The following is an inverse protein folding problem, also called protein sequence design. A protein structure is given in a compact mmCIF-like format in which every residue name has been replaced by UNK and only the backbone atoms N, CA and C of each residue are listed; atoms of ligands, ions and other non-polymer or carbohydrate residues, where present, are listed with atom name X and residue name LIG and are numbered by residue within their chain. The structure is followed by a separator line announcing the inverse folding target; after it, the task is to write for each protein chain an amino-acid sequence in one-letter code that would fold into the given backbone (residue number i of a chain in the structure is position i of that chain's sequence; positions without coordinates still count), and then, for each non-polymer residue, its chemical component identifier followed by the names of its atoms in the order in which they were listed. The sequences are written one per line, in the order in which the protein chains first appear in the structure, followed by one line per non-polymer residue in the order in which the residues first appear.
data_IF_983258044767
#
_entry.id   IF_983258044767
#
_cell.length_a   1.000
_cell.length_b   1.000
_cell.length_c   1.000
_cell.angle_alpha   90.00
_cell.angle_beta   90.00
_cell.angle_gamma   90.00
#
_symmetry.space_group_name_H-M   'P 1'
#
loop_
_entity.id
_entity.type
_entity.pdbx_description
1 polymer ?
#
# COMPACT_ATOMS: atom_id res chain seq x y z
N UNK A 1 1.44 -16.80 -2.33
CA UNK A 1 2.46 -17.84 -1.12
C UNK A 1 1.71 -18.35 -0.10
N UNK A 2 1.82 -20.10 -0.62
CA UNK A 2 1.29 -20.90 0.38
C UNK A 2 1.32 -20.88 1.65
N UNK A 3 0.30 -20.76 2.62
CA UNK A 3 0.44 -20.91 4.03
C UNK A 3 1.60 -21.42 5.16
N UNK A 4 1.34 -23.30 4.41
CA UNK A 4 2.56 -23.93 4.82
C UNK A 4 3.62 -23.64 4.66
N UNK A 5 3.73 -22.97 3.34
CA UNK A 5 5.50 -22.38 3.08
C UNK A 5 6.14 -21.70 3.47
N UNK A 6 5.00 -20.61 3.86
CA UNK A 6 4.94 -19.26 5.30
C UNK A 6 5.92 -19.94 6.04
N UNK A 7 4.49 -20.80 7.15
CA UNK A 7 4.54 -21.29 8.17
C UNK A 7 6.13 -22.27 8.22
N UNK A 8 6.37 -22.84 7.92
CA UNK A 8 8.24 -23.87 7.61
C UNK A 8 9.17 -22.67 7.07
N UNK A 9 8.60 -21.55 6.78
CA UNK A 9 9.85 -20.66 6.25
C UNK A 9 10.38 -19.55 8.03
N UNK A 10 8.79 -19.44 8.53
CA UNK A 10 9.20 -18.70 10.03
C UNK A 10 9.71 -19.73 10.88
N UNK A 11 9.02 -21.20 11.08
CA UNK A 11 9.78 -22.11 11.59
C UNK A 11 11.17 -22.06 11.86
N UNK A 12 11.68 -22.18 10.46
CA UNK A 12 13.06 -22.76 9.96
C UNK A 12 13.91 -21.45 10.47
N UNK A 13 13.70 -19.84 10.54
CA UNK A 13 14.09 -19.34 10.71
C UNK A 13 14.29 -18.70 12.59
N UNK A 14 13.42 -18.76 12.95
CA UNK A 14 13.44 -19.19 14.45
C UNK A 14 14.20 -20.21 15.28
N UNK A 15 14.57 -21.06 14.57
CA UNK A 15 15.44 -22.41 14.86
C UNK A 15 16.72 -21.84 14.73
N UNK A 16 17.06 -20.59 13.71
CA UNK A 16 18.33 -20.75 13.28
C UNK A 16 18.73 -19.48 14.26
N UNK A 17 17.31 -18.58 15.86
CA UNK A 17 17.57 -17.68 16.62
C UNK A 17 17.80 -16.23 15.46
N UNK A 18 17.38 -16.52 14.98
CA UNK A 18 16.78 -15.29 13.50
C UNK A 18 15.81 -14.49 14.11
N UNK A 19 16.10 -13.80 15.18
CA UNK A 19 14.79 -13.01 15.81
C UNK A 19 15.27 -11.49 15.62
N UNK A 20 14.04 -10.76 14.53
CA UNK A 20 13.92 -9.63 14.18
C UNK A 20 13.87 -9.42 13.24
N UNK A 21 12.97 -8.96 11.98
CA UNK A 21 13.21 -8.80 10.66
C UNK A 21 11.72 -7.95 10.17
N UNK A 22 11.50 -7.39 9.30
CA UNK A 22 10.89 -6.76 8.49
C UNK A 22 10.25 -7.97 7.02
N UNK A 23 8.93 -8.54 7.43
CA UNK A 23 8.80 -9.13 6.49
C UNK A 23 7.87 -8.49 5.44
N UNK A 24 8.14 -8.39 4.31
CA UNK A 24 7.49 -8.06 3.10
C UNK A 24 6.87 -8.98 2.49
N UNK A 25 5.50 -9.23 2.47
CA UNK A 25 4.51 -10.16 2.26
C UNK A 25 3.20 -9.69 0.83
N UNK A 26 2.60 -10.40 -0.09
CA UNK A 26 1.43 -9.96 -0.45
C UNK A 26 0.54 -10.42 0.35
N UNK A 27 -0.67 -9.47 0.08
CA UNK A 27 -1.92 -9.40 0.30
C UNK A 27 -2.61 -10.39 0.45
N UNK A 28 -2.47 -11.87 1.22
CA UNK A 28 -3.15 -12.61 1.11
C UNK A 28 -3.52 -12.89 2.80
N UNK A 29 -5.21 -12.74 2.83
CA UNK A 29 -5.93 -12.93 3.77
C UNK A 29 -5.60 -14.15 5.17
N UNK A 30 -4.67 -15.02 5.14
CA UNK A 30 -4.59 -15.90 5.33
C UNK A 30 -3.11 -15.67 6.34
N UNK A 31 -2.74 -14.85 5.25
CA UNK A 31 -1.01 -14.25 5.95
C UNK A 31 -0.84 -14.10 7.13
N UNK A 32 -2.24 -12.61 7.13
CA UNK A 32 -2.45 -11.32 8.13
C UNK A 32 -2.46 -12.24 9.24
N UNK A 33 -3.39 -13.47 9.55
CA UNK A 33 -3.99 -14.31 10.76
C UNK A 33 -2.31 -14.70 11.59
N UNK A 34 -1.85 -15.42 10.48
CA UNK A 34 -0.37 -15.96 10.84
C UNK A 34 0.35 -15.42 11.43
N UNK A 35 0.82 -14.07 10.64
CA UNK A 35 1.79 -13.00 11.51
C UNK A 35 1.39 -12.66 12.79
N UNK A 36 0.22 -12.15 13.14
CA UNK A 36 -0.51 -12.01 14.72
C UNK A 36 -0.12 -13.12 15.36
N UNK A 37 0.14 -14.74 15.22
CA UNK A 37 0.27 -15.50 16.16
C UNK A 37 2.14 -15.49 16.14
N UNK A 38 2.66 -15.13 15.68
CA UNK A 38 4.20 -15.01 15.33
C UNK A 38 4.80 -14.07 16.06
N UNK A 39 3.93 -13.24 16.31
CA UNK A 39 4.53 -12.32 17.20
C UNK A 39 5.50 -11.32 16.07
N UNK A 40 5.30 -11.34 14.70
CA UNK A 40 6.40 -10.68 13.36
C UNK A 40 5.32 -9.61 13.68
N UNK A 41 6.02 -7.91 14.07
CA UNK A 41 5.49 -6.86 13.25
C UNK A 41 5.54 -6.69 11.83
N UNK A 42 4.48 -7.14 11.11
CA UNK A 42 4.21 -6.82 10.11
C UNK A 42 4.27 -5.60 10.04
N UNK A 43 5.47 -5.02 9.55
CA UNK A 43 5.52 -3.69 8.85
C UNK A 43 4.75 -4.17 7.59
N UNK A 44 3.48 -3.94 7.38
CA UNK A 44 2.51 -3.76 6.25
C UNK A 44 3.15 -2.56 5.43
N UNK A 45 4.10 -2.49 5.01
CA UNK A 45 4.84 -1.87 3.79
C UNK A 45 3.69 -2.65 3.17
N UNK A 46 2.88 -2.25 3.16
CA UNK A 46 1.87 -2.24 1.88
C UNK A 46 2.69 -2.17 0.30
N UNK A 47 2.61 -3.43 0.00
CA UNK A 47 3.79 -3.37 -0.76
C UNK A 47 3.16 -2.72 -2.22
N UNK A 48 3.49 -1.61 -2.04
CA UNK A 48 2.75 -0.59 -3.19
C UNK A 48 2.44 -0.92 -4.57
N UNK A 49 3.58 -1.59 -4.77
CA UNK A 49 3.93 -1.74 -6.77
C UNK A 49 2.37 -3.03 -7.36
N UNK A 50 2.15 -3.91 -5.76
CA UNK A 50 0.66 -4.74 -6.01
C UNK A 50 -0.66 -3.46 -6.33
N UNK A 51 -0.58 -2.57 -5.48
CA UNK A 51 -1.79 -1.81 -5.35
C UNK A 51 -1.82 -1.08 -6.40
N UNK A 52 -0.49 -0.34 -7.21
CA UNK A 52 -0.63 0.49 -8.33
C UNK A 52 -1.48 -0.35 -9.59
N UNK A 53 -1.17 -1.18 -9.88
CA UNK A 53 -2.41 -2.00 -11.22
C UNK A 53 -3.33 -1.62 -10.84
N UNK A 54 -3.93 -1.80 -9.51
CA UNK A 54 -5.73 -2.15 -8.88
C UNK A 54 -6.07 -0.76 -8.83
N UNK A 55 -5.13 0.35 -8.94
CA UNK A 55 -6.12 1.54 -8.74
C UNK A 55 -6.02 2.19 -10.37
N UNK A 56 -5.08 1.65 -10.67
CA UNK A 56 -5.02 2.16 -12.55
C UNK A 56 -5.91 1.39 -13.39
N UNK A 57 -6.54 0.06 -13.11
CA UNK A 57 -7.34 -0.65 -13.74
C UNK A 57 -8.79 0.05 -13.23
N UNK A 58 -8.69 0.53 -12.10
CA UNK A 58 -9.87 1.20 -11.62
C UNK A 58 -10.54 2.80 -11.92
N UNK A 59 -9.31 2.95 -12.43
CA UNK A 59 -9.32 5.10 -13.32
C UNK A 59 -9.50 4.13 -14.91
N UNK A 60 -8.73 3.25 -15.40
CA UNK A 60 -9.24 2.89 -16.48
C UNK A 60 -10.48 2.78 -17.17
N UNK A 61 -11.43 1.74 -15.69
CA UNK A 61 -12.71 1.29 -16.24
C UNK A 61 -13.49 2.58 -15.85
N UNK A 62 -12.97 3.32 -15.24
CA UNK A 62 -14.11 4.95 -14.98
C UNK A 62 -14.18 5.54 -16.51
N UNK A 63 -12.50 5.62 -16.76
CA UNK A 63 -12.36 6.58 -18.12
C UNK A 63 -12.74 5.97 -19.54
N UNK A 64 -13.26 4.55 -19.30
CA UNK A 64 -14.06 4.18 -20.45
C UNK A 64 -15.26 4.65 -20.12
N UNK A 65 -15.85 4.24 -18.95
CA UNK A 65 -17.22 4.07 -18.56
C UNK A 65 -18.13 5.88 -19.11
N UNK A 66 -17.31 6.45 -18.11
CA UNK A 66 -18.04 7.81 -18.08
C UNK A 66 -16.88 9.33 -17.91
N UNK A 67 -15.89 9.21 -17.97
CA UNK A 67 -14.69 10.05 -17.30
C UNK A 67 -13.71 10.08 -18.50
N UNK A 68 -13.55 9.80 -19.76
CA UNK A 68 -12.52 9.66 -20.32
C UNK A 68 -11.15 10.91 -19.96
N UNK A 69 -11.41 11.76 -19.33
CA UNK A 69 -10.41 12.76 -18.52
C UNK A 69 -9.62 11.93 -17.67
N UNK A 70 -10.20 11.07 -17.24
CA UNK A 70 -9.77 10.33 -15.51
C UNK A 70 -9.05 9.57 -15.73
N UNK A 71 -8.99 9.36 -17.41
CA UNK A 71 -7.46 8.23 -17.77
C UNK A 71 -6.19 9.15 -18.02
N UNK A 72 -6.12 10.33 -18.40
CA UNK A 72 -5.22 11.01 -18.29
C UNK A 72 -4.44 11.16 -17.26
N UNK A 73 -5.03 11.18 -15.76
CA UNK A 73 -4.93 11.22 -14.85
C UNK A 73 -4.19 9.68 -14.19
N UNK A 74 -4.32 8.63 -14.68
CA UNK A 74 -3.89 7.48 -14.44
C UNK A 74 -2.61 7.38 -13.75
N UNK A 75 -1.05 7.49 -14.67
CA UNK A 75 -0.37 7.53 -14.63
C UNK A 75 0.08 8.47 -13.40
N UNK A 76 -0.52 10.09 -13.44
CA UNK A 76 0.46 10.40 -12.17
C UNK A 76 -0.36 10.49 -10.66
N UNK A 77 -1.65 9.89 -10.43
CA UNK A 77 -1.97 8.93 -9.35
C UNK A 77 -1.21 7.74 -9.17
N UNK A 78 -0.98 6.81 -10.41
CA UNK A 78 0.05 5.51 -10.03
C UNK A 78 1.66 6.26 -9.34
N UNK A 79 1.87 7.04 -9.55
CA UNK A 79 3.01 7.68 -9.90
C UNK A 79 2.94 8.03 -8.04
N UNK A 80 1.85 9.15 -7.60
CA UNK A 80 1.71 9.56 -6.29
C UNK A 80 1.96 8.71 -5.28
N UNK A 81 0.79 7.89 -5.43
CA UNK A 81 0.94 6.35 -4.79
C UNK A 81 2.05 5.68 -4.23
N UNK A 82 3.19 5.75 -5.46
CA UNK A 82 4.70 5.14 -5.23
C UNK A 82 5.32 5.72 -3.79
N UNK A 83 5.11 7.33 -5.14
CA UNK A 83 6.46 8.40 -3.38
C UNK A 83 5.04 8.20 -2.49
N UNK A 84 4.17 8.37 -1.94
CA UNK A 84 3.55 7.91 -0.70
C UNK A 84 4.28 7.02 0.29
N UNK A 85 4.13 6.03 -0.53
CA UNK A 85 4.78 4.59 0.00
C UNK A 85 6.30 5.08 0.44
N UNK A 86 6.55 5.34 -0.72
CA UNK A 86 8.52 5.52 -0.78
C UNK A 86 8.60 6.63 0.33
N UNK A 87 7.67 7.40 0.43
CA UNK A 87 8.48 9.21 1.43
C UNK A 87 7.74 9.13 2.44
N UNK A 88 6.96 7.70 2.85
CA UNK A 88 6.91 7.86 4.07
C UNK A 88 7.41 7.04 5.31
N UNK A 89 8.56 7.17 5.91
CA UNK A 89 9.42 6.57 7.24
C UNK A 89 8.43 6.53 7.99
N UNK A 90 8.87 5.18 8.62
CA UNK A 90 8.26 4.62 9.94
C UNK A 90 7.02 3.94 10.12
N UNK A 91 6.26 3.84 9.12
CA UNK A 91 4.83 3.31 8.84
C UNK A 91 3.84 4.11 9.27
N UNK A 92 4.09 5.68 9.51
CA UNK A 92 3.16 6.71 10.43
C UNK A 92 2.41 6.49 8.79
N UNK A 93 1.03 6.05 9.60
CA UNK A 93 -0.31 5.53 9.08
C UNK A 93 -1.06 6.93 8.54
N UNK A 94 -1.32 7.91 9.38
CA UNK A 94 -2.04 9.18 9.18
C UNK A 94 -1.37 9.63 8.09
N UNK A 95 0.20 10.19 8.48
CA UNK A 95 0.84 10.88 6.95
C UNK A 95 1.01 10.15 5.86
N UNK A 96 0.54 8.89 5.38
CA UNK A 96 0.52 8.72 4.33
C UNK A 96 -0.46 8.60 3.97
N UNK A 97 -1.84 8.65 4.74
CA UNK A 97 -3.49 8.37 4.39
C UNK A 97 -3.42 10.11 3.97
N UNK A 98 -2.79 11.32 4.58
CA UNK A 98 -3.32 12.20 4.21
C UNK A 98 -2.13 12.75 3.30
N UNK A 99 -0.93 12.11 2.81
CA UNK A 99 -0.47 12.14 1.40
C UNK A 99 -0.91 12.19 0.41
N UNK A 100 -1.66 10.57 0.57
CA UNK A 100 -2.14 10.04 -0.41
C UNK A 100 -3.79 10.51 -0.97
N UNK A 101 -4.48 11.62 0.03
CA UNK A 101 -5.57 11.92 -0.13
C UNK A 101 -5.08 13.81 -1.26
N UNK A 102 -3.97 13.70 -0.73
CA UNK A 102 -3.25 15.12 -1.19
C UNK A 102 -3.33 15.20 -2.73
N UNK A 103 -3.82 14.48 -3.25
CA UNK A 103 -3.84 13.94 -5.22
C UNK A 103 -5.45 14.50 -5.11
N UNK A 104 -6.06 14.31 -4.79
CA UNK A 104 -7.52 14.67 -5.11
C UNK A 104 -7.60 16.08 -4.94
N UNK A 105 -7.05 16.89 -3.86
CA UNK A 105 -6.73 18.43 -4.21
C UNK A 105 -5.71 18.96 -5.18
N UNK A 106 -4.49 17.89 -5.53
CA UNK A 106 -4.17 18.59 -6.61
C UNK A 106 -4.37 18.89 -8.26
N UNK A 107 -5.85 17.23 -7.91
CA UNK A 107 -6.03 17.06 -9.56
C UNK A 107 -7.43 18.21 -9.44
N UNK A 108 -7.83 18.81 -8.42
CA UNK A 108 -8.41 20.38 -8.68
C UNK A 108 -8.38 21.55 -8.76
N UNK A 109 -6.92 21.28 -8.72
CA UNK A 109 -5.95 22.85 -8.73
C UNK A 109 -6.14 23.19 -7.00
N UNK A 110 -7.09 22.35 -6.33
CA UNK A 110 -6.17 23.47 -4.32
C UNK A 110 -4.88 22.92 -3.97
N UNK A 111 -4.60 24.36 -3.94
CA UNK A 111 -3.19 24.41 -3.05
C UNK A 111 -3.49 25.36 -1.57
N UNK A 112 -4.39 25.34 -0.86
CA UNK A 112 -4.61 26.22 0.22
C UNK A 112 -5.19 24.38 0.80
N UNK A 113 -4.30 24.43 1.94
CA UNK A 113 -4.90 23.02 3.07
C UNK A 113 -5.19 23.51 4.04
N UNK A 114 -6.29 23.37 4.44
CA UNK A 114 -6.76 23.44 6.58
C UNK A 114 -6.60 21.45 6.31
N UNK A 115 -6.37 21.22 7.42
CA UNK A 115 -5.87 19.90 7.88
C UNK A 115 -7.14 18.91 7.59
N UNK A 116 -8.11 19.13 6.92
CA UNK A 116 -9.17 17.97 6.64
C UNK A 116 -9.77 18.25 4.92
N UNK A 117 -9.89 16.93 4.50
CA UNK A 117 -10.06 16.56 3.56
C UNK A 117 -12.03 16.57 3.85
N UNK A 118 -12.49 17.50 2.41
CA UNK A 118 -13.81 17.17 2.64
C UNK A 118 -14.59 15.99 2.29
#
# INVERSE_FOLDING_TARGET
MELEGLKRGLDFLSQQDIQGGSLVTDRHRESSTLFSLYGVHILNVFNVSYCIPGVSKKIDKIAKKSCSEAGKWSKSISNHLYWVAASTTDGDSDMTLAKWLSVANHIQDIHDHETDFP
#
